data_IF_685683984659
#
_entry.id   IF_685683984659
#
_cell.length_a   1.000
_cell.length_b   1.000
_cell.length_c   1.000
_cell.angle_alpha   90.00
_cell.angle_beta   90.00
_cell.angle_gamma   90.00
#
_symmetry.space_group_name_H-M   'P 1'
#
loop_
_entity.id
_entity.type
_entity.pdbx_description
1 polymer ?
#
# COMPACT_ATOMS: atom_id res chain seq x y z
N UNK A 1 43.04 12.99 -2.11
CA UNK A 1 41.81 12.73 -1.79
C UNK A 1 40.72 12.96 -3.18
N UNK A 2 40.02 12.22 -3.80
CA UNK A 2 39.71 11.90 -4.78
C UNK A 2 38.15 12.67 -4.86
N UNK A 3 38.03 13.40 -5.34
CA UNK A 3 36.31 13.86 -5.58
C UNK A 3 35.45 12.98 -5.79
N UNK A 4 34.76 13.07 -4.83
CA UNK A 4 33.53 11.42 -5.49
C UNK A 4 32.48 12.55 -6.08
N UNK A 5 32.12 12.00 -7.55
CA UNK A 5 31.27 12.60 -8.08
C UNK A 5 30.21 11.83 -7.92
N UNK A 6 29.10 12.48 -6.91
CA UNK A 6 27.98 12.03 -6.66
C UNK A 6 26.67 11.85 -7.66
N UNK A 7 26.73 12.48 -8.72
CA UNK A 7 25.49 13.04 -9.93
C UNK A 7 25.95 11.45 -10.70
N UNK A 8 27.72 10.72 -11.35
CA UNK A 8 27.65 10.08 -11.88
C UNK A 8 27.58 8.92 -10.72
N UNK A 9 26.70 8.81 -9.62
CA UNK A 9 25.98 7.37 -8.91
C UNK A 9 24.39 7.51 -9.36
N UNK A 10 24.18 5.64 -9.91
CA UNK A 10 23.20 5.37 -9.14
C UNK A 10 22.62 5.65 -8.51
N UNK A 11 22.72 5.72 -7.01
CA UNK A 11 22.04 5.81 -6.04
C UNK A 11 21.83 6.80 -5.75
N UNK A 12 22.69 7.76 -6.09
CA UNK A 12 22.47 9.48 -5.99
C UNK A 12 21.00 9.73 -6.69
N UNK A 13 21.29 9.50 -7.89
CA UNK A 13 19.43 9.74 -8.79
C UNK A 13 18.42 8.68 -8.70
N UNK A 14 18.71 7.27 -7.77
CA UNK A 14 17.64 6.40 -6.84
C UNK A 14 17.05 7.78 -6.05
N UNK A 15 18.10 7.66 -5.14
CA UNK A 15 17.40 8.66 -3.77
C UNK A 15 16.50 9.89 -4.16
N UNK A 16 16.80 10.53 -5.01
CA UNK A 16 16.25 11.56 -5.64
C UNK A 16 15.17 11.46 -6.12
N UNK A 17 15.21 10.59 -7.02
CA UNK A 17 13.67 10.33 -8.07
C UNK A 17 12.61 10.04 -6.71
N UNK A 18 13.77 8.74 -5.66
CA UNK A 18 12.19 8.19 -4.31
C UNK A 18 11.53 8.97 -3.56
N UNK A 19 12.65 10.74 -3.36
CA UNK A 19 12.19 11.60 -2.81
C UNK A 19 11.44 12.28 -3.35
N UNK A 20 11.24 12.73 -4.85
CA UNK A 20 10.42 13.25 -5.26
C UNK A 20 9.21 12.68 -5.60
N UNK A 21 9.49 11.29 -6.27
CA UNK A 21 8.14 10.73 -5.95
C UNK A 21 7.45 10.68 -4.89
N UNK A 22 7.48 10.69 -3.61
CA UNK A 22 7.55 10.41 -1.90
C UNK A 22 6.43 11.70 -2.08
N UNK A 23 7.23 13.07 -2.57
CA UNK A 23 6.83 14.52 -2.31
C UNK A 23 5.49 14.28 -3.18
N UNK A 24 5.48 14.48 -4.42
CA UNK A 24 4.39 14.21 -5.19
C UNK A 24 3.13 13.54 -4.79
N UNK A 25 3.55 12.17 -4.46
CA UNK A 25 2.27 11.15 -3.72
C UNK A 25 1.76 12.59 -2.72
N UNK A 26 2.81 12.69 -1.41
CA UNK A 26 2.27 13.31 -0.36
C UNK A 26 1.46 14.46 -1.21
N UNK A 27 1.90 15.43 -1.63
CA UNK A 27 1.14 16.78 -2.02
C UNK A 27 -0.50 15.97 -2.26
N UNK A 28 -0.06 14.96 -3.02
CA UNK A 28 -1.64 14.62 -3.84
C UNK A 28 -2.61 14.05 -3.21
N UNK A 29 -2.15 13.32 -1.86
CA UNK A 29 -3.01 12.79 -0.93
C UNK A 29 -3.43 13.43 0.16
N UNK A 30 -2.79 14.84 0.47
CA UNK A 30 -3.01 15.47 1.47
C UNK A 30 -4.42 16.39 1.35
N UNK A 31 -5.42 16.05 -0.15
CA UNK A 31 -6.39 16.54 0.20
C UNK A 31 -7.67 15.45 1.04
N UNK A 32 -6.76 14.55 0.80
CA UNK A 32 -7.44 13.04 1.35
C UNK A 32 -7.46 12.67 2.80
N UNK A 33 -6.47 13.39 3.54
CA UNK A 33 -6.28 12.87 4.69
C UNK A 33 -5.01 11.70 5.45
N UNK A 34 -4.89 11.15 3.78
CA UNK A 34 -4.03 10.04 4.39
C UNK A 34 -2.86 9.75 3.43
N UNK A 35 -2.16 9.11 4.33
CA UNK A 35 -0.50 9.59 3.94
C UNK A 35 -0.26 7.79 2.87
N UNK A 36 0.87 8.15 2.09
CA UNK A 36 1.22 7.29 0.97
C UNK A 36 1.04 5.85 1.91
N UNK A 37 1.94 5.42 2.50
CA UNK A 37 1.47 4.10 3.22
C UNK A 37 0.34 3.62 3.48
N UNK A 38 -0.81 4.45 3.89
CA UNK A 38 -2.07 3.88 4.15
C UNK A 38 -2.96 3.53 3.11
N UNK A 39 -2.53 4.61 1.43
CA UNK A 39 -2.94 4.78 0.62
C UNK A 39 -2.16 3.16 -0.15
N UNK A 40 -1.02 2.86 0.31
CA UNK A 40 -0.84 1.23 -0.40
C UNK A 40 -1.17 -0.06 -0.30
N UNK A 41 -1.68 0.49 1.20
CA UNK A 41 -2.35 -0.61 2.10
C UNK A 41 -3.92 -1.03 0.88
N UNK A 42 -4.57 0.09 1.17
CA UNK A 42 -5.92 -0.17 0.11
C UNK A 42 -5.82 0.01 -0.88
N UNK A 43 -4.20 0.21 -2.13
CA UNK A 43 -4.00 -0.43 -3.34
C UNK A 43 -4.32 -1.41 -3.02
N UNK A 44 -3.24 -2.56 -2.49
CA UNK A 44 -3.12 -3.92 -2.08
C UNK A 44 -4.26 -4.61 -2.50
N UNK A 45 -5.33 -4.20 -0.67
CA UNK A 45 -6.47 -4.74 -0.74
C UNK A 45 -7.59 -4.75 -1.36
N UNK A 46 -7.78 -4.10 -2.39
CA UNK A 46 -8.40 -3.88 -3.88
C UNK A 46 -8.09 -4.47 -4.89
N UNK A 47 -6.42 -4.47 -5.04
CA UNK A 47 -5.91 -5.03 -6.03
C UNK A 47 -6.13 -6.74 -6.20
N UNK A 48 -5.36 -7.24 -5.09
CA UNK A 48 -5.67 -8.57 -4.43
C UNK A 48 -6.40 -9.20 -3.50
N UNK A 49 -7.26 -8.13 -3.22
CA UNK A 49 -8.53 -9.12 -2.15
C UNK A 49 -7.87 -9.25 -1.01
N UNK A 50 -8.28 -10.09 -0.03
CA UNK A 50 -8.13 -9.71 1.37
C UNK A 50 -6.71 -10.40 1.90
N UNK A 51 -5.81 -9.80 2.54
CA UNK A 51 -4.42 -9.85 2.53
C UNK A 51 -3.85 -10.14 4.07
N UNK A 52 -3.03 -11.36 4.55
CA UNK A 52 -2.58 -11.47 5.89
C UNK A 52 -2.03 -9.95 5.59
N UNK A 53 -1.29 -9.87 7.11
CA UNK A 53 -0.39 -8.79 7.51
C UNK A 53 1.50 -9.30 7.11
N UNK A 54 1.13 -10.13 7.23
CA UNK A 54 2.83 -10.63 6.71
C UNK A 54 2.77 -10.29 4.85
N UNK A 55 1.53 -10.42 4.22
CA UNK A 55 1.49 -10.44 3.02
C UNK A 55 1.80 -9.25 2.52
N UNK A 56 0.79 -8.36 3.39
CA UNK A 56 1.33 -6.70 3.04
C UNK A 56 2.47 -6.27 3.36
N UNK A 57 2.93 -6.91 4.34
CA UNK A 57 4.55 -6.40 5.25
C UNK A 57 5.60 -6.54 4.22
N UNK A 58 5.61 -7.45 3.34
CA UNK A 58 6.41 -8.53 2.17
C UNK A 58 6.12 -7.28 1.16
N UNK A 59 4.49 -7.13 0.33
CA UNK A 59 4.82 -6.70 -0.61
C UNK A 59 5.10 -4.92 -0.75
N UNK A 60 5.31 -4.17 0.65
CA UNK A 60 5.48 -3.06 1.08
C UNK A 60 7.07 -2.86 1.27
N UNK A 61 7.45 -4.04 1.31
CA UNK A 61 9.30 -3.84 1.95
C UNK A 61 8.91 -2.96 3.42
N UNK A 62 7.88 -3.44 3.95
CA UNK A 62 7.97 -2.74 5.64
C UNK A 62 7.76 -3.66 6.43
N UNK A 63 8.48 -3.54 7.54
CA UNK A 63 8.96 -4.32 9.02
C UNK A 63 7.23 -4.41 9.83
N UNK A 64 7.43 -5.46 10.23
CA UNK A 64 5.70 -6.03 10.29
C UNK A 64 5.03 -5.05 11.94
N UNK A 65 6.29 -4.43 12.89
CA UNK A 65 5.66 -3.90 13.80
C UNK A 65 5.40 -2.48 13.03
N UNK A 66 5.93 -2.05 12.39
CA UNK A 66 5.72 -0.48 11.61
C UNK A 66 4.65 -0.98 10.78
N UNK A 67 4.04 -1.61 10.12
CA UNK A 67 3.14 -2.42 9.52
C UNK A 67 1.82 -2.35 10.33
N UNK A 68 1.76 -2.80 11.89
CA UNK A 68 0.62 -3.04 12.34
C UNK A 68 -0.26 -1.71 12.92
N UNK A 69 1.21 -0.65 13.09
CA UNK A 69 0.24 0.46 13.79
C UNK A 69 0.00 1.52 12.92
N UNK A 70 -0.02 1.22 11.31
CA UNK A 70 -0.30 1.76 10.19
C UNK A 70 -1.70 1.44 9.97
N UNK A 71 -1.91 -0.19 10.57
CA UNK A 71 -3.06 -1.08 9.85
C UNK A 71 -4.12 -0.31 11.23
N UNK A 72 -3.19 -0.38 12.44
CA UNK A 72 -4.65 -0.12 14.15
C UNK A 72 -5.51 1.58 13.51
N UNK A 73 -4.19 2.24 13.19
CA UNK A 73 -4.82 3.70 12.84
C UNK A 73 -5.65 2.93 11.50
N UNK A 74 -5.55 2.93 11.02
CA UNK A 74 -6.91 2.81 9.09
C UNK A 74 -8.19 1.78 9.68
N UNK A 75 -7.95 0.89 11.16
CA UNK A 75 -8.63 -0.21 11.29
C UNK A 75 -9.85 0.70 12.21
N UNK A 76 -8.98 1.92 13.30
CA UNK A 76 -9.61 3.00 14.14
C UNK A 76 -10.74 3.76 13.15
N UNK A 77 -10.13 4.20 12.04
CA UNK A 77 -11.35 5.40 10.68
C UNK A 77 -11.79 4.31 9.97
N UNK A 78 -12.00 2.93 10.52
CA UNK A 78 -12.94 1.97 9.43
C UNK A 78 -12.36 1.95 8.14
N UNK A 79 -11.48 2.56 7.58
CA UNK A 79 -10.79 2.17 6.08
C UNK A 79 -10.21 1.00 5.88
N UNK A 80 -10.15 -0.10 7.09
CA UNK A 80 -9.85 -1.58 6.75
C UNK A 80 -10.56 -2.59 8.05
N UNK A 81 -10.67 -3.84 7.91
CA UNK A 81 -11.22 -4.39 8.87
C UNK A 81 -10.16 -5.52 8.97
N UNK A 82 -10.02 -6.11 10.16
CA UNK A 82 -9.63 -7.44 10.36
C UNK A 82 -10.14 -8.88 10.76
N UNK A 83 -10.23 -9.91 10.31
CA UNK A 83 -11.34 -10.74 9.93
C UNK A 83 -10.22 -11.95 10.78
N UNK A 84 -10.70 -12.57 11.45
CA UNK A 84 -10.40 -13.84 11.69
C UNK A 84 -10.94 -14.92 10.81
N UNK A 85 -9.74 -15.99 10.35
CA UNK A 85 -10.36 -16.76 9.24
C UNK A 85 -11.00 -18.04 10.28
N UNK A 86 -12.57 -18.45 9.80
CA UNK A 86 -13.39 -19.17 10.35
C UNK A 86 -12.74 -20.76 10.52
N UNK A 87 -11.85 -20.91 9.41
CA UNK A 87 -11.14 -22.56 9.07
C UNK A 87 -9.94 -22.59 9.90
N UNK A 88 -9.16 -21.07 10.42
CA UNK A 88 -8.38 -21.57 11.19
C UNK A 88 -8.11 -20.16 12.14
N UNK A 89 -8.67 -19.90 12.94
CA UNK A 89 -8.55 -19.06 13.82
C UNK A 89 -7.06 -17.99 14.20
N UNK A 90 -5.76 -19.07 13.42
CA UNK A 90 -4.37 -18.68 13.58
C UNK A 90 -4.22 -17.60 12.33
N UNK A 91 -5.28 -17.59 11.26
CA UNK A 91 -5.26 -16.94 10.12
C UNK A 91 -5.84 -15.76 10.75
N UNK A 92 -5.29 -14.44 10.22
CA UNK A 92 -6.19 -13.14 10.26
C UNK A 92 -5.75 -12.41 8.95
N UNK A 93 -6.56 -11.85 8.43
CA UNK A 93 -7.06 -11.15 7.19
C UNK A 93 -7.09 -9.67 7.88
N UNK A 94 -6.75 -8.87 6.26
CA UNK A 94 -6.82 -7.53 6.37
C UNK A 94 -8.14 -7.21 5.26
N UNK A 95 -8.94 -6.65 5.73
CA UNK A 95 -10.43 -6.57 4.45
C UNK A 95 -10.33 -4.82 4.43
N UNK A 96 -10.86 -4.30 2.72
CA UNK A 96 -11.10 -2.98 3.12
C UNK A 96 -12.61 -2.69 3.29
N UNK A 97 -12.84 -1.87 4.36
CA UNK A 97 -13.28 -1.43 5.25
C UNK A 97 -14.51 -0.23 4.28
N UNK A 98 -15.73 -0.53 4.88
CA UNK A 98 -16.99 0.36 4.38
C UNK A 98 -16.67 1.81 3.77
N UNK A 99 -15.89 2.60 4.88
CA UNK A 99 -15.52 3.89 4.83
C UNK A 99 -14.26 4.52 3.70
N UNK A 100 -13.71 3.20 3.34
CA UNK A 100 -12.54 2.98 2.36
C UNK A 100 -13.29 3.65 0.95
N UNK A 101 -14.44 3.69 0.88
CA UNK A 101 -14.92 4.05 -0.17
C UNK A 101 -14.74 5.16 -1.35
N UNK A 102 -14.37 6.32 -0.58
CA UNK A 102 -14.22 7.75 -0.80
C UNK A 102 -12.41 8.08 -1.56
N UNK A 103 -11.84 7.29 -0.41
CA UNK A 103 -10.07 7.32 0.07
C UNK A 103 -9.54 6.09 -1.29
N UNK A 104 -10.01 4.93 -1.29
CA UNK A 104 -9.63 3.91 -2.09
C UNK A 104 -9.81 4.20 -3.78
N UNK A 105 -10.99 4.56 -3.97
CA UNK A 105 -11.06 5.53 -5.68
C UNK A 105 -10.43 6.43 -5.90
N UNK A 106 -9.52 7.37 -4.91
CA UNK A 106 -9.23 8.86 -5.14
C UNK A 106 -8.00 7.80 -5.50
N UNK A 107 -7.38 7.03 -4.41
CA UNK A 107 -5.62 6.67 -4.34
C UNK A 107 -5.32 5.57 -5.61
N UNK A 108 -6.27 4.92 -6.18
CA UNK A 108 -6.69 4.04 -7.39
C UNK A 108 -6.54 4.95 -8.56
N UNK A 109 -7.14 6.12 -8.75
CA UNK A 109 -7.16 6.39 -10.20
C UNK A 109 -5.66 7.09 -10.70
N UNK A 110 -5.12 7.39 -9.54
CA UNK A 110 -3.61 8.38 -9.24
C UNK A 110 -3.14 7.24 -9.55
N UNK A 111 -2.50 6.10 -8.49
CA UNK A 111 -2.08 4.86 -9.15
C UNK A 111 -1.68 4.44 -10.45
N UNK A 112 -3.12 4.30 -10.97
CA UNK A 112 -2.86 4.03 -12.39
C UNK A 112 -2.35 4.76 -13.05
N UNK A 113 -2.48 5.79 -12.76
CA UNK A 113 -2.05 7.16 -13.47
C UNK A 113 -0.52 7.33 -13.29
N UNK A 114 0.33 7.23 -12.63
CA UNK A 114 1.50 6.93 -12.45
C UNK A 114 2.25 6.48 -12.64
N UNK A 115 1.93 5.22 -13.70
CA UNK A 115 2.74 4.37 -14.89
C UNK A 115 2.74 3.12 -14.74
N UNK A 116 2.03 2.61 -13.60
CA UNK A 116 2.14 1.09 -13.89
C UNK A 116 1.34 0.33 -14.29
N UNK A 117 1.46 0.31 -15.89
CA UNK A 117 0.49 -0.45 -16.84
C UNK A 117 -0.06 -1.93 -15.32
N UNK A 118 -1.66 -1.96 -15.73
CA UNK A 118 -1.79 -3.14 -15.04
C UNK A 118 -1.70 -4.27 -16.24
N UNK A 119 -1.30 -5.29 -15.66
CA UNK A 119 -1.11 -6.37 -16.34
C UNK A 119 -2.57 -7.08 -16.16
N UNK A 120 -3.58 -7.04 -17.07
CA UNK A 120 -5.07 -7.18 -17.47
C UNK A 120 -4.73 -9.00 -16.73
N UNK A 121 -5.47 -9.77 -15.93
CA UNK A 121 -4.95 -11.00 -15.88
C UNK A 121 -4.91 -12.05 -14.45
N UNK A 122 -5.36 -11.65 -13.14
CA UNK A 122 -5.80 -12.67 -12.48
C UNK A 122 -6.88 -12.90 -11.88
N UNK A 123 -7.67 -14.43 -12.44
CA UNK A 123 -8.73 -14.69 -12.11
C UNK A 123 -8.31 -15.81 -10.89
N UNK A 124 -8.41 -15.40 -9.65
CA UNK A 124 -7.86 -16.04 -8.50
C UNK A 124 -9.10 -15.72 -7.17
N UNK A 125 -10.32 -15.26 -7.52
CA UNK A 125 -11.10 -14.95 -6.71
C UNK A 125 -12.92 -16.05 -7.17
N UNK A 126 -12.28 -16.89 -7.35
CA UNK A 126 -13.04 -18.13 -7.57
C UNK A 126 -12.62 -19.48 -6.82
N UNK A 127 -12.94 -19.70 -5.26
CA UNK A 127 -12.80 -20.98 -5.02
C UNK A 127 -12.41 -20.42 -3.50
N UNK A 128 -12.47 -20.69 -2.29
CA UNK A 128 -13.34 -22.21 -2.34
C UNK A 128 -14.14 -21.86 -0.64
N UNK A 129 -15.72 -23.34 -1.22
CA UNK A 129 -16.62 -23.40 -0.69
C UNK A 129 -15.80 -24.63 0.56
#
# INVERSE_FOLDING_TARGET
MQRYDFEASIGYWLTLATQAYHRAMSDELAPHGITVRQAQVLGWLAMEGDLSQAALAQRMMVEPPRLAAILDGMARVGWIRRRVCQADRRRKYIQLGAAAGRVGTACWQRLEKSGLKRQRGSPRARRKR
#
